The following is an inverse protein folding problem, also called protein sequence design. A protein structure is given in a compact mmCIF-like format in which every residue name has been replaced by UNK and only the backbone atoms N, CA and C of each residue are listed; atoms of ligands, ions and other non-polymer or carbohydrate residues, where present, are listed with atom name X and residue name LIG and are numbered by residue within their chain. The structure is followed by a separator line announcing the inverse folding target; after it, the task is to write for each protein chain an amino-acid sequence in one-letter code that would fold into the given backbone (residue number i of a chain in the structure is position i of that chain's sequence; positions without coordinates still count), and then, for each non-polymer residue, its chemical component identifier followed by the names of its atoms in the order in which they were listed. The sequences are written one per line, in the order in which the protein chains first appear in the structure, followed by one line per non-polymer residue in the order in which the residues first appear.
data_IF_690158038320
#
_entry.id   IF_690158038320
#
_cell.length_a   1.000
_cell.length_b   1.000
_cell.length_c   1.000
_cell.angle_alpha   90.00
_cell.angle_beta   90.00
_cell.angle_gamma   90.00
#
_symmetry.space_group_name_H-M   'P 1'
#
loop_
_entity.id
_entity.type
_entity.pdbx_description
1 polymer ?
#
# COMPACT_ATOMS: atom_id res chain seq x y z
N UNK A 1 10.44 30.85 19.14
CA UNK A 1 10.77 29.59 19.18
C UNK A 1 9.55 28.34 18.97
N UNK A 2 8.34 28.98 18.25
CA UNK A 2 7.29 28.08 18.21
C UNK A 2 7.34 27.40 16.80
N UNK A 3 8.31 27.86 15.75
CA UNK A 3 7.88 27.12 14.25
C UNK A 3 8.76 26.18 14.73
N UNK A 4 10.01 26.15 15.26
CA UNK A 4 10.93 24.91 14.94
C UNK A 4 10.32 23.45 14.71
N UNK A 5 9.18 23.59 15.96
CA UNK A 5 8.60 22.37 16.48
C UNK A 5 7.77 21.73 15.51
N UNK A 6 6.91 22.91 14.92
CA UNK A 6 5.84 21.97 13.71
C UNK A 6 7.15 21.46 12.36
N UNK A 7 8.24 22.12 12.50
CA UNK A 7 8.77 21.55 11.28
C UNK A 7 9.51 20.23 11.31
N UNK A 8 9.57 19.56 12.74
CA UNK A 8 10.24 18.36 13.07
C UNK A 8 9.27 17.11 12.75
N UNK A 9 8.18 17.43 13.25
CA UNK A 9 6.88 16.00 13.44
C UNK A 9 6.24 16.25 12.03
N UNK A 10 6.24 17.03 11.09
CA UNK A 10 6.01 17.57 9.76
C UNK A 10 6.71 16.86 8.84
N UNK A 11 8.26 17.12 9.00
CA UNK A 11 9.24 16.12 8.36
C UNK A 11 8.92 14.81 8.52
N UNK A 12 8.92 14.33 9.48
CA UNK A 12 8.55 12.80 9.60
C UNK A 12 7.50 12.06 9.15
N UNK A 13 6.38 13.07 9.12
CA UNK A 13 5.17 12.53 8.58
C UNK A 13 5.40 12.38 6.98
N UNK A 14 5.82 13.21 6.67
CA UNK A 14 6.01 13.92 5.12
C UNK A 14 7.11 12.56 4.33
N UNK A 15 8.18 12.36 5.05
CA UNK A 15 9.39 11.08 5.05
C UNK A 15 8.57 9.81 4.50
N UNK A 16 7.65 9.19 5.66
CA UNK A 16 7.04 8.10 6.21
C UNK A 16 5.52 7.90 4.99
N UNK A 17 5.32 9.09 4.75
CA UNK A 17 4.09 9.33 3.41
C UNK A 17 4.47 8.87 1.87
N UNK A 18 5.77 9.21 1.93
CA UNK A 18 6.75 8.96 0.44
C UNK A 18 6.49 7.89 0.67
N UNK A 19 7.24 6.84 1.45
CA UNK A 19 7.24 5.58 1.39
C UNK A 19 6.39 4.62 1.38
N UNK A 20 5.32 5.18 2.15
CA UNK A 20 3.98 4.72 1.87
C UNK A 20 3.44 4.78 0.26
N UNK A 21 3.26 5.62 -0.55
CA UNK A 21 2.81 5.71 -1.62
C UNK A 21 3.99 5.21 -2.42
N UNK A 22 5.31 5.04 -2.00
CA UNK A 22 6.19 4.25 -2.81
C UNK A 22 5.18 2.49 -3.02
N UNK A 23 5.32 2.10 -1.93
CA UNK A 23 5.07 0.97 -1.67
C UNK A 23 3.48 0.42 -1.93
N UNK A 24 2.77 1.71 -1.52
CA UNK A 24 1.27 1.51 -2.30
C UNK A 24 1.03 1.54 -3.83
N UNK A 25 1.76 1.89 -4.26
CA UNK A 25 1.98 1.93 -6.03
C UNK A 25 2.41 0.51 -6.44
N UNK A 26 3.87 0.50 -5.78
CA UNK A 26 4.38 -0.65 -6.25
C UNK A 26 3.41 -1.93 -6.40
N UNK A 27 2.69 -2.17 -4.81
CA UNK A 27 1.57 -3.08 -4.91
C UNK A 27 0.66 -3.45 -5.83
N UNK A 28 -0.02 -1.66 -6.79
CA UNK A 28 -0.73 -2.15 -7.71
C UNK A 28 -0.06 -2.04 -8.98
N UNK A 29 0.99 -1.80 -9.07
CA UNK A 29 1.60 -2.07 -10.46
C UNK A 29 2.36 -3.70 -11.23
N UNK A 30 2.52 -3.93 -9.90
CA UNK A 30 2.74 -5.46 -9.86
C UNK A 30 1.49 -5.83 -10.58
N UNK A 31 0.72 -6.41 -9.84
CA UNK A 31 -0.64 -7.16 -10.65
C UNK A 31 -0.96 -6.68 -12.03
N UNK A 32 -1.01 -5.91 -12.45
CA UNK A 32 -1.37 -4.91 -13.37
C UNK A 32 -0.44 -5.30 -14.20
N UNK A 33 1.23 -5.21 -14.13
CA UNK A 33 1.74 -5.37 -15.25
C UNK A 33 2.07 -6.66 -16.14
N UNK A 34 2.15 -7.56 -14.30
CA UNK A 34 1.63 -9.20 -14.57
C UNK A 34 0.33 -9.66 -15.89
N UNK A 35 -0.75 -8.80 -15.07
CA UNK A 35 -2.03 -8.62 -15.97
C UNK A 35 -1.65 -8.78 -17.78
N UNK A 36 -1.26 -7.70 -17.73
CA UNK A 36 -0.55 -6.96 -19.39
C UNK A 36 0.12 -8.50 -20.15
N UNK A 37 1.12 -8.62 -19.20
CA UNK A 37 2.31 -9.72 -19.41
C UNK A 37 1.52 -11.19 -19.65
N UNK A 38 0.31 -11.69 -19.16
CA UNK A 38 -0.29 -13.20 -19.40
C UNK A 38 -0.87 -12.80 -20.51
N UNK A 39 -1.86 -11.69 -20.70
CA UNK A 39 -2.34 -11.09 -21.90
C UNK A 39 -1.49 -10.64 -23.15
N UNK A 40 -0.65 -10.23 -23.26
CA UNK A 40 0.19 -10.03 -24.40
C UNK A 40 1.22 -11.09 -24.53
N UNK A 41 1.64 -11.78 -23.82
CA UNK A 41 2.77 -13.21 -23.83
C UNK A 41 1.98 -14.25 -23.83
N UNK A 42 0.50 -14.73 -23.34
CA UNK A 42 -0.12 -15.74 -23.81
C UNK A 42 0.76 -17.08 -22.71
N UNK A 43 1.02 -15.56 -21.40
CA UNK A 43 1.39 -16.66 -19.99
C UNK A 43 0.66 -17.34 -19.40
N UNK A 44 0.49 -18.42 -18.66
CA UNK A 44 -0.12 -19.16 -17.48
C UNK A 44 -0.67 -17.86 -16.58
N UNK A 45 -1.97 -17.67 -16.80
CA UNK A 45 -2.75 -17.23 -15.48
C UNK A 45 -2.32 -17.45 -14.26
N UNK A 46 -1.61 -18.43 -14.06
CA UNK A 46 -1.08 -18.51 -12.26
C UNK A 46 -0.11 -17.75 -12.07
N UNK A 47 0.38 -16.96 -12.98
CA UNK A 47 1.54 -15.59 -12.31
C UNK A 47 0.67 -14.19 -12.09
N UNK A 48 -0.76 -14.35 -12.36
CA UNK A 48 -1.58 -13.57 -11.96
C UNK A 48 -1.89 -13.77 -10.15
N UNK A 49 -2.26 -15.17 -9.99
CA UNK A 49 -2.12 -15.48 -8.67
C UNK A 49 -0.71 -15.55 -8.14
N UNK A 50 0.15 -15.26 -8.36
CA UNK A 50 1.70 -15.30 -7.96
C UNK A 50 1.76 -13.85 -7.86
N UNK A 51 1.27 -12.91 -8.73
CA UNK A 51 1.52 -11.57 -8.25
C UNK A 51 0.76 -10.98 -7.14
N UNK A 52 -0.59 -11.64 -6.85
CA UNK A 52 -1.03 -11.64 -5.62
C UNK A 52 -0.51 -11.54 -4.44
N UNK A 53 0.12 -12.16 -4.51
CA UNK A 53 0.89 -12.24 -2.73
C UNK A 53 1.90 -11.19 -3.00
N UNK A 54 2.57 -11.15 -3.99
CA UNK A 54 3.05 -9.61 -3.92
C UNK A 54 2.62 -8.61 -3.86
N UNK A 55 2.11 -8.30 -4.48
CA UNK A 55 0.93 -7.19 -4.15
C UNK A 55 0.35 -6.97 -2.63
N UNK A 56 0.16 -8.17 -1.92
CA UNK A 56 -0.37 -7.95 -0.44
C UNK A 56 0.95 -8.11 0.32
N UNK A 57 2.06 -8.15 -0.35
CA UNK A 57 3.25 -8.31 0.88
C UNK A 57 3.67 -6.68 0.45
N UNK A 58 3.61 -5.82 -0.42
CA UNK A 58 3.80 -4.54 -0.79
C UNK A 58 2.78 -3.49 -0.17
N UNK A 59 1.37 -4.19 -0.11
CA UNK A 59 0.30 -3.21 0.49
C UNK A 59 0.98 -3.32 2.15
N UNK A 60 0.91 -4.59 3.13
CA UNK A 60 1.66 -4.54 4.06
C UNK A 60 2.80 -3.80 4.72
N UNK A 61 3.84 -3.89 3.86
CA UNK A 61 4.43 -2.73 4.31
C UNK A 61 4.21 -1.08 4.30
N UNK A 62 3.23 -0.97 3.11
CA UNK A 62 2.22 0.31 3.07
C UNK A 62 1.87 0.67 4.37
N UNK A 63 1.20 -0.55 4.89
CA UNK A 63 0.34 -0.61 6.30
C UNK A 63 1.01 -0.14 7.39
N UNK A 64 2.47 -0.79 7.28
CA UNK A 64 3.48 -0.61 8.24
C UNK A 64 3.87 1.01 8.51
N UNK A 65 4.48 1.46 7.42
CA UNK A 65 4.56 2.66 7.14
C UNK A 65 3.72 3.85 7.32
N UNK A 66 2.23 3.45 7.19
CA UNK A 66 1.68 4.32 7.89
C UNK A 66 1.11 4.07 9.22
N UNK A 67 1.28 2.92 9.72
CA UNK A 67 1.45 2.79 11.09
C UNK A 67 2.67 3.38 11.94
N UNK A 68 3.65 3.89 11.38
CA UNK A 68 4.89 4.66 11.76
C UNK A 68 4.38 6.30 11.72
N UNK A 69 3.58 6.48 10.90
CA UNK A 69 3.17 7.84 10.69
C UNK A 69 2.34 8.02 11.94
N UNK A 70 1.42 6.93 12.15
CA UNK A 70 0.52 6.87 13.49
C UNK A 70 1.11 7.20 14.43
N UNK A 71 1.99 6.32 14.63
CA UNK A 71 3.28 6.56 16.18
C UNK A 71 4.49 7.85 16.58
N UNK A 72 4.21 8.50 15.24
CA UNK A 72 4.96 10.04 15.40
C UNK A 72 3.79 10.76 15.72
N UNK A 73 2.10 10.66 15.86
CA UNK A 73 0.71 11.06 16.25
C UNK A 73 0.70 10.71 17.77
N UNK A 74 1.04 10.16 18.30
CA UNK A 74 0.90 9.44 19.70
C UNK A 74 2.15 9.27 20.51
N UNK A 75 2.88 9.95 20.71
CA UNK A 75 3.98 9.94 21.80
C UNK A 75 3.79 9.59 23.17
N UNK A 76 4.67 8.74 23.41
CA UNK A 76 4.62 8.48 25.05
C UNK A 76 4.81 9.00 25.91
N UNK A 77 5.15 10.51 25.84
CA UNK A 77 5.44 11.61 26.44
C UNK A 77 5.08 12.85 26.78
N UNK A 78 5.64 13.80 27.15
CA UNK A 78 5.15 15.32 27.14
C UNK A 78 5.67 15.89 25.64
N UNK A 79 4.65 16.54 24.89
CA UNK A 79 4.26 17.32 23.56
C UNK A 79 4.85 18.29 23.92
N UNK A 80 5.47 18.84 22.58
CA UNK A 80 5.28 20.36 22.44
C UNK A 80 3.71 21.21 21.96
N UNK A 81 3.78 22.63 22.02
CA UNK A 81 2.42 23.02 21.73
C UNK A 81 1.83 22.86 20.33
N UNK A 82 3.07 22.36 19.50
CA UNK A 82 3.28 22.41 17.90
C UNK A 82 2.41 21.08 17.39
N UNK A 83 2.21 20.05 18.66
CA UNK A 83 1.66 18.86 18.43
C UNK A 83 0.38 18.98 17.79
N UNK A 84 -0.47 19.60 18.94
CA UNK A 84 -2.10 19.47 18.39
C UNK A 84 -2.33 20.29 17.22
N UNK A 85 -2.24 21.40 16.43
CA UNK A 85 -2.16 21.94 15.26
C UNK A 85 -2.04 20.28 14.09
N UNK A 86 -0.15 20.15 14.64
CA UNK A 86 0.07 18.90 13.16
C UNK A 86 -0.54 17.67 13.48
N UNK A 87 -1.48 17.08 14.54
CA UNK A 87 -2.04 16.28 14.59
C UNK A 87 -3.43 16.40 14.15
N UNK A 88 -4.29 17.32 14.31
CA UNK A 88 -5.51 17.53 13.75
C UNK A 88 -5.45 17.48 12.18
N UNK A 89 -4.26 18.38 12.10
CA UNK A 89 -4.15 18.52 10.19
C UNK A 89 -3.62 17.02 9.77
N UNK A 90 -3.19 15.53 9.99
CA UNK A 90 -2.43 14.93 9.74
C UNK A 90 -3.41 13.49 10.18
N UNK A 91 -3.75 13.13 11.06
CA UNK A 91 -4.21 12.12 11.69
C UNK A 91 -5.86 11.37 10.83
N UNK A 92 -6.47 12.08 10.03
CA UNK A 92 -7.26 11.91 9.70
C UNK A 92 -6.68 11.10 8.31
N UNK A 93 -5.67 12.01 7.93
CA UNK A 93 -4.98 11.32 6.29
C UNK A 93 -4.30 9.98 7.07
N UNK A 94 -3.39 9.77 7.79
CA UNK A 94 -2.99 8.41 8.21
C UNK A 94 -3.97 7.70 8.82
N UNK A 95 -5.26 8.02 8.99
CA UNK A 95 -6.05 6.56 9.73
C UNK A 95 -6.80 6.35 8.14
N UNK A 96 -6.96 7.22 7.39
CA UNK A 96 -7.30 7.02 5.83
C UNK A 96 -6.27 6.15 5.01
N UNK A 97 -4.98 6.10 5.16
CA UNK A 97 -3.77 5.79 4.28
C UNK A 97 -3.91 4.30 5.03
N UNK A 98 -3.87 3.77 6.11
CA UNK A 98 -4.30 2.81 7.21
C UNK A 98 -4.80 1.95 6.64
N UNK A 99 -6.44 2.25 6.28
CA UNK A 99 -7.39 1.40 5.81
C UNK A 99 -7.16 1.27 4.48
N UNK A 100 -6.92 2.14 3.50
CA UNK A 100 -6.49 1.61 2.10
C UNK A 100 -5.79 0.87 2.16
N UNK A 101 -4.06 0.66 2.56
CA UNK A 101 -3.23 -0.31 2.97
C UNK A 101 -4.12 -1.73 3.26
N UNK A 102 -4.76 -1.53 3.73
CA UNK A 102 -5.24 -3.32 4.15
C UNK A 102 -6.29 -3.47 3.59
N UNK A 103 -7.24 -2.55 2.42
CA UNK A 103 -8.07 -2.92 1.71
C UNK A 103 -6.83 -3.30 0.47
N UNK A 104 -5.70 -3.13 -0.10
CA UNK A 104 -5.02 -3.52 -0.95
C UNK A 104 -4.83 -4.76 -0.51
N UNK A 105 -3.95 -4.79 0.90
CA UNK A 105 -4.26 -6.74 1.55
C UNK A 105 -4.88 -7.61 0.94
N UNK A 106 -6.41 -6.87 1.20
CA UNK A 106 -7.27 -8.05 1.25
C UNK A 106 -7.63 -8.24 -0.16
N UNK A 107 -7.27 -7.29 -1.24
CA UNK A 107 -7.62 -7.49 -2.62
C UNK A 107 -6.63 -8.40 -2.95
N UNK A 108 -4.78 -8.22 -2.76
CA UNK A 108 -3.70 -8.92 -3.09
C UNK A 108 -4.38 -10.10 -2.83
N UNK A 109 -4.29 -10.64 -1.56
CA UNK A 109 -5.18 -11.88 -0.72
C UNK A 109 -5.68 -12.83 -1.54
N UNK A 110 -6.98 -11.64 -1.98
CA UNK A 110 -7.84 -12.37 -3.10
C UNK A 110 -7.47 -12.45 -4.50
N UNK A 111 -7.05 -11.81 -4.79
CA UNK A 111 -5.77 -12.03 -5.95
C UNK A 111 -4.81 -13.63 -6.24
N UNK A 112 -3.94 -13.14 -5.07
CA UNK A 112 -3.35 -14.36 -4.77
C UNK A 112 -4.02 -16.02 -4.22
N UNK A 113 -5.79 -15.70 -3.65
CA UNK A 113 -5.98 -17.36 -3.93
C UNK A 113 -6.71 -17.54 -5.34
N UNK A 114 -7.00 -16.52 -5.56
CA UNK A 114 -8.19 -16.57 -7.34
C UNK A 114 -7.51 -16.05 -8.35
N UNK A 115 -6.86 -15.44 -8.85
CA UNK A 115 -6.25 -15.16 -9.91
C UNK A 115 -5.80 -16.05 -10.64
N UNK A 116 -5.78 -17.13 -10.61
CA UNK A 116 -5.41 -18.39 -11.68
C UNK A 116 -7.01 -18.42 -12.57
N UNK A 117 -7.90 -18.03 -11.84
CA UNK A 117 -9.74 -18.61 -11.92
C UNK A 117 -10.21 -17.41 -12.77
N UNK A 118 -8.94 -16.46 -13.20
CA UNK A 118 -9.62 -15.52 -14.31
C UNK A 118 -9.53 -16.18 -15.41
N UNK A 119 -10.43 -15.39 -16.41
CA UNK A 119 -10.47 -16.17 -17.57
C UNK A 119 -9.68 -14.97 -18.68
N UNK A 120 -8.76 -14.32 -18.15
CA UNK A 120 -7.77 -14.03 -19.18
C UNK A 120 -6.14 -14.48 -19.55
N UNK A 121 -6.28 -14.41 -20.55
CA UNK A 121 -4.58 -15.18 -21.47
C UNK A 121 -5.68 -16.91 -21.71
N UNK A 122 -6.70 -17.18 -21.44
CA UNK A 122 -6.90 -18.85 -21.74
C UNK A 122 -7.58 -18.65 -23.72
N UNK A 123 -6.73 -19.41 -23.85
CA UNK A 123 -6.88 -20.17 -25.38
C UNK A 123 -7.71 -20.99 -25.60
N UNK A 124 -9.06 -20.80 -25.51
CA UNK A 124 -10.30 -21.89 -25.75
C UNK A 124 -10.02 -23.03 -26.65
N UNK A 125 -9.36 -24.36 -26.42
CA UNK A 125 -9.24 -24.90 -27.38
C UNK A 125 -8.47 -25.00 -28.30
N UNK A 126 -7.28 -25.57 -28.31
CA UNK A 126 -5.94 -25.62 -29.28
C UNK A 126 -5.85 -27.42 -29.76
N UNK A 127 -6.29 -28.33 -28.52
CA UNK A 127 -6.24 -29.84 -28.25
C UNK A 127 -7.49 -30.85 -28.25
N UNK A 128 -8.76 -30.56 -29.13
CA UNK A 128 -10.09 -31.31 -29.19
C UNK A 128 -9.74 -32.23 -30.97
#
# INVERSE_FOLDING_TARGET
MVEEAECLYEKAILKFRKQFYCWALLAIAVPIVVTIAVVVLYEPPLWISRSGAVMAGFAFLAHVYSSEMKGVLNPGGMVDVSFSSTREKYLPQVVLFGRIAIGIVLVGTAVWGFGDLLPLGYQGDAYA
#
